data_IF_657069847780
#
_entry.id   IF_657069847780
#
_cell.length_a   1.000
_cell.length_b   1.000
_cell.length_c   1.000
_cell.angle_alpha   90.00
_cell.angle_beta   90.00
_cell.angle_gamma   90.00
#
_symmetry.space_group_name_H-M   'P 1'
#
loop_
_entity.id
_entity.type
_entity.pdbx_description
1 polymer ?
#
# COMPACT_ATOMS: atom_id res chain seq x y z
N UNK A 1 -10.18 2.41 -17.94
CA UNK A 1 -11.16 3.19 -16.32
C UNK A 1 -10.81 1.83 -15.38
N UNK A 2 -10.02 2.07 -14.67
CA UNK A 2 -10.08 1.59 -13.18
C UNK A 2 -11.30 1.35 -12.64
N UNK A 3 -12.45 -0.60 -12.57
CA UNK A 3 -13.32 -0.40 -11.94
C UNK A 3 -13.91 0.00 -10.43
N UNK A 4 -12.20 0.37 -10.10
CA UNK A 4 -12.49 0.29 -8.70
C UNK A 4 -12.00 2.02 -8.34
N UNK A 5 -11.71 3.23 -9.49
CA UNK A 5 -11.11 4.06 -9.19
C UNK A 5 -11.98 4.71 -7.80
N UNK A 6 -12.63 5.19 -8.43
CA UNK A 6 -13.74 5.78 -7.17
C UNK A 6 -13.48 5.31 -5.81
N UNK A 7 -13.91 4.11 -5.52
CA UNK A 7 -13.78 3.35 -4.44
C UNK A 7 -12.31 3.77 -3.67
N UNK A 8 -11.29 3.69 -4.18
CA UNK A 8 -9.85 3.96 -3.62
C UNK A 8 -9.67 5.34 -3.79
N UNK A 9 -10.64 6.23 -3.95
CA UNK A 9 -10.37 7.33 -3.73
C UNK A 9 -11.21 7.85 -2.54
N UNK A 10 -12.26 6.99 -2.29
CA UNK A 10 -12.84 7.43 -0.79
C UNK A 10 -12.45 6.80 0.17
N UNK A 11 -11.49 5.52 -0.01
CA UNK A 11 -10.48 4.80 0.63
C UNK A 11 -9.24 6.02 1.29
N UNK A 12 -9.19 6.40 0.27
CA UNK A 12 -7.59 7.42 0.73
C UNK A 12 -8.26 8.36 1.84
N UNK A 13 -9.76 8.93 1.39
CA UNK A 13 -9.93 9.71 2.74
C UNK A 13 -10.37 9.09 4.05
N UNK A 14 -10.49 7.35 4.12
CA UNK A 14 -10.74 7.29 5.33
C UNK A 14 -9.91 6.74 5.95
N UNK A 15 -8.17 6.29 5.35
CA UNK A 15 -6.99 6.62 6.14
C UNK A 15 -6.52 7.46 6.24
N UNK A 16 -6.58 8.96 5.55
CA UNK A 16 -6.56 9.93 5.73
C UNK A 16 -6.74 10.63 7.14
N UNK A 17 -8.16 10.24 7.44
CA UNK A 17 -8.87 10.43 8.47
C UNK A 17 -8.64 9.82 9.74
N UNK A 18 -7.68 8.84 9.75
CA UNK A 18 -7.26 7.38 10.70
C UNK A 18 -5.95 8.57 10.61
N UNK A 19 -5.52 8.11 9.78
CA UNK A 19 -4.17 8.99 10.38
C UNK A 19 -4.09 10.01 11.14
N UNK A 20 -4.93 11.23 10.88
CA UNK A 20 -5.39 12.33 11.25
C UNK A 20 -5.68 11.99 12.59
N UNK A 21 -6.43 11.00 12.70
CA UNK A 21 -7.08 10.93 14.59
C UNK A 21 -6.14 10.13 15.63
N UNK A 22 -4.92 9.13 14.78
CA UNK A 22 -4.16 8.69 15.36
C UNK A 22 -2.91 9.49 15.71
N UNK A 23 -2.58 10.60 14.65
CA UNK A 23 -1.01 11.51 14.80
C UNK A 23 -1.27 12.51 14.59
N UNK A 24 -0.94 14.01 15.31
CA UNK A 24 -0.75 15.08 14.37
C UNK A 24 -1.05 15.41 13.33
N UNK A 25 -0.84 16.88 13.06
CA UNK A 25 -0.65 16.99 11.50
C UNK A 25 1.22 16.88 11.71
N UNK A 26 1.78 17.15 10.24
CA UNK A 26 3.31 16.93 10.48
C UNK A 26 3.97 18.14 11.16
N UNK A 27 4.66 18.31 11.71
CA UNK A 27 5.30 19.71 11.99
C UNK A 27 6.47 20.48 11.21
N UNK A 28 7.10 19.81 10.24
CA UNK A 28 8.11 19.82 9.00
C UNK A 28 7.93 18.92 7.78
N UNK A 29 8.36 19.27 6.24
CA UNK A 29 8.67 18.78 5.07
C UNK A 29 9.24 17.42 5.77
N UNK A 30 10.16 17.55 6.56
CA UNK A 30 11.15 16.82 6.68
C UNK A 30 10.44 15.41 7.33
N UNK A 31 9.72 15.55 8.72
CA UNK A 31 9.01 14.69 9.15
C UNK A 31 7.88 14.35 7.71
N UNK A 32 7.16 15.10 7.14
CA UNK A 32 6.14 14.39 6.34
C UNK A 32 6.85 13.35 4.99
N UNK A 33 7.93 14.08 4.69
CA UNK A 33 9.04 12.88 3.54
C UNK A 33 9.19 12.10 4.77
N UNK A 34 10.02 11.78 5.59
CA UNK A 34 10.13 10.34 6.11
C UNK A 34 8.96 9.64 6.08
N UNK A 35 7.84 9.88 6.54
CA UNK A 35 6.79 8.82 6.41
C UNK A 35 6.25 8.43 5.37
N UNK A 36 6.30 9.61 4.19
CA UNK A 36 6.19 9.24 2.98
C UNK A 36 6.82 8.35 2.30
N UNK A 37 8.40 8.28 2.80
CA UNK A 37 9.33 7.39 2.46
C UNK A 37 8.95 6.02 2.99
N UNK A 38 8.61 5.87 4.44
CA UNK A 38 8.30 4.94 5.13
C UNK A 38 6.56 3.73 4.53
N UNK A 39 5.91 4.89 4.20
CA UNK A 39 4.70 4.17 3.26
C UNK A 39 5.02 3.46 1.81
N UNK A 40 5.94 4.53 1.11
CA UNK A 40 6.70 3.52 -0.19
C UNK A 40 7.51 2.53 0.13
N UNK A 41 8.32 2.24 0.93
CA UNK A 41 9.11 1.01 1.37
C UNK A 41 8.13 0.03 1.39
N UNK A 42 7.05 0.27 2.04
CA UNK A 42 6.19 -0.80 2.68
C UNK A 42 5.77 -1.05 1.63
N UNK A 43 4.95 -0.21 0.57
CA UNK A 43 4.38 -0.36 -0.36
C UNK A 43 5.29 -1.07 -1.83
N UNK A 44 7.00 -1.31 -1.42
CA UNK A 44 7.70 -1.52 -2.44
C UNK A 44 7.54 -3.30 -2.01
N UNK A 45 7.76 -3.33 -0.63
CA UNK A 45 7.43 -4.64 -0.04
C UNK A 45 6.58 -5.27 -0.53
N UNK A 46 5.17 -5.31 -0.19
CA UNK A 46 4.05 -5.71 -0.54
C UNK A 46 4.50 -5.99 -2.02
N UNK A 47 4.52 -5.53 -2.74
CA UNK A 47 4.77 -5.62 -4.62
C UNK A 47 5.67 -6.47 -4.40
N UNK A 48 7.10 -6.69 -3.87
CA UNK A 48 8.21 -6.98 -4.14
C UNK A 48 7.55 -8.67 -3.69
N UNK A 49 7.64 -8.98 -2.52
CA UNK A 49 6.66 -10.37 -2.04
C UNK A 49 5.68 -10.47 -3.09
N UNK A 50 4.42 -10.00 -3.99
CA UNK A 50 3.46 -10.21 -4.54
C UNK A 50 4.12 -11.11 -5.86
N UNK A 51 5.52 -10.32 -6.47
CA UNK A 51 5.93 -10.63 -7.75
C UNK A 51 6.74 -12.10 -7.50
N UNK A 52 7.76 -12.11 -6.43
CA UNK A 52 8.50 -13.17 -5.85
C UNK A 52 7.26 -14.37 -5.82
N UNK A 53 6.16 -14.35 -5.27
CA UNK A 53 5.11 -15.79 -4.70
C UNK A 53 4.78 -15.94 -5.90
N UNK A 54 4.19 -15.22 -6.97
CA UNK A 54 3.74 -15.45 -8.52
C UNK A 54 5.30 -16.41 -9.06
N UNK A 55 6.07 -16.14 -9.42
CA UNK A 55 7.62 -16.61 -9.52
C UNK A 55 7.40 -18.57 -9.25
N UNK A 56 7.26 -18.28 -7.93
CA UNK A 56 7.50 -19.26 -6.62
C UNK A 56 6.38 -20.36 -7.26
N UNK A 57 4.77 -19.91 -7.49
CA UNK A 57 3.79 -20.53 -7.20
C UNK A 57 3.72 -21.20 -8.84
N UNK A 58 4.42 -20.58 -9.98
CA UNK A 58 5.00 -21.12 -11.29
C UNK A 58 5.70 -22.20 -10.94
N UNK A 59 6.57 -22.43 -10.49
CA UNK A 59 7.46 -23.72 -9.82
C UNK A 59 6.38 -24.74 -9.78
N UNK A 60 5.46 -24.30 -9.05
CA UNK A 60 4.54 -25.28 -8.14
C UNK A 60 3.69 -26.26 -9.34
N UNK A 61 3.24 -24.78 -9.86
CA UNK A 61 2.69 -25.29 -10.83
C UNK A 61 2.88 -26.20 -12.10
N UNK A 62 3.97 -25.85 -12.65
CA UNK A 62 5.00 -26.89 -14.02
C UNK A 62 5.11 -28.44 -13.21
N UNK A 63 5.00 -28.30 -11.76
CA UNK A 63 5.13 -29.58 -10.94
C UNK A 63 3.93 -30.28 -10.81
N UNK A 64 2.49 -29.55 -11.16
CA UNK A 64 1.75 -29.97 -10.69
C UNK A 64 1.60 -30.85 -8.95
N UNK A 65 2.42 -29.80 -8.19
CA UNK A 65 2.69 -29.62 -6.85
C UNK A 65 1.41 -28.70 -6.28
N UNK A 66 0.72 -29.46 -5.29
CA UNK A 66 -0.39 -29.04 -4.93
C UNK A 66 -0.03 -27.26 -3.44
N UNK A 67 1.38 -27.17 -3.57
CA UNK A 67 1.77 -25.98 -2.74
C UNK A 67 1.26 -24.77 -3.37
N UNK A 68 1.60 -24.76 -5.05
CA UNK A 68 1.28 -23.93 -5.84
C UNK A 68 -0.10 -22.98 -5.31
N UNK A 69 -1.28 -23.90 -4.35
CA UNK A 69 -2.37 -23.23 -3.71
C UNK A 69 -2.25 -22.33 -2.41
N UNK A 70 -1.47 -22.60 -1.68
CA UNK A 70 -0.53 -21.67 -0.59
C UNK A 70 0.07 -20.47 -1.06
N UNK A 71 0.80 -20.75 -2.23
CA UNK A 71 1.58 -19.44 -2.52
C UNK A 71 0.38 -18.34 -3.86
N UNK A 72 -0.73 -19.16 -4.14
CA UNK A 72 -1.50 -18.45 -4.68
C UNK A 72 -2.37 -17.33 -3.67
N UNK A 73 -2.67 -17.94 -2.33
CA UNK A 73 -3.04 -17.39 -1.49
C UNK A 73 -2.53 -16.05 -0.58
N UNK A 74 -0.87 -16.48 -0.72
CA UNK A 74 -0.03 -15.47 -0.56
C UNK A 74 0.50 -14.30 -1.62
N UNK A 75 0.20 -14.80 -2.73
CA UNK A 75 -0.19 -13.70 -3.55
C UNK A 75 -0.95 -12.53 -3.70
N UNK A 76 -2.35 -13.79 -3.08
CA UNK A 76 -3.31 -12.36 -3.06
C UNK A 76 -3.66 -11.69 -1.98
N UNK A 77 -2.91 -11.94 -1.06
CA UNK A 77 -2.77 -11.33 0.35
C UNK A 77 -2.05 -10.08 0.26
N UNK A 78 -0.36 -10.64 -0.20
CA UNK A 78 0.03 -9.35 -0.85
C UNK A 78 0.04 -7.77 -1.37
N UNK A 79 -1.10 -9.12 -2.39
CA UNK A 79 -1.50 -8.14 -3.58
C UNK A 79 -2.61 -7.13 -3.08
N UNK A 80 -3.41 -7.57 -1.92
CA UNK A 80 -4.50 -6.50 -1.03
C UNK A 80 -3.55 -5.38 -0.22
N UNK A 81 -2.62 -6.15 0.56
CA UNK A 81 -1.68 -5.31 1.56
C UNK A 81 -1.21 -4.08 0.52
N UNK A 82 -0.33 -4.71 -0.42
CA UNK A 82 0.03 -3.62 -1.56
C UNK A 82 -1.19 -2.38 -2.06
N UNK A 83 -2.43 -2.84 -2.01
CA UNK A 83 -3.36 -1.87 -2.64
C UNK A 83 -3.59 -0.86 -0.81
N UNK A 84 -3.55 -1.30 -0.25
CA UNK A 84 -3.95 -0.61 0.96
C UNK A 84 -2.36 0.27 1.22
N UNK A 85 -1.45 -0.24 1.16
CA UNK A 85 -0.17 0.84 1.29
C UNK A 85 0.04 1.70 0.15
N UNK A 86 -0.28 1.67 -1.21
CA UNK A 86 -0.58 2.53 -1.80
C UNK A 86 -1.84 3.30 -1.76
N UNK A 87 -3.01 3.23 -0.54
CA UNK A 87 -3.89 4.08 -0.22
C UNK A 87 -3.05 5.06 0.43
N UNK A 88 -2.43 4.38 1.69
CA UNK A 88 -1.48 4.82 2.56
C UNK A 88 -0.62 5.66 2.06
N UNK A 89 0.39 5.90 1.46
CA UNK A 89 0.55 6.39 0.27
C UNK A 89 0.34 7.90 -0.43
N UNK A 90 -1.31 7.48 -0.79
CA UNK A 90 -1.92 8.56 -1.37
C UNK A 90 -1.96 9.59 -0.31
N UNK A 91 -3.12 8.80 0.71
CA UNK A 91 -3.71 9.42 2.53
C UNK A 91 -2.44 10.18 2.50
N UNK A 92 -1.07 10.04 2.83
CA UNK A 92 0.10 10.75 3.33
C UNK A 92 0.61 12.02 2.61
N UNK A 93 0.99 11.70 0.96
CA UNK A 93 0.61 12.60 0.15
C UNK A 93 -0.44 14.14 0.53
N UNK A 94 -1.64 13.58 0.31
CA UNK A 94 -2.88 14.62 1.02
C UNK A 94 -2.52 15.29 2.53
N UNK A 95 -1.84 14.43 3.17
CA UNK A 95 -1.92 14.82 5.09
C UNK A 95 -0.52 15.97 4.73
N UNK A 96 0.56 15.94 3.30
CA UNK A 96 1.70 16.70 3.37
C UNK A 96 1.48 18.05 3.05
N UNK A 97 0.37 17.73 2.14
CA UNK A 97 -0.11 19.23 1.81
C UNK A 97 -0.95 20.19 1.92
N UNK A 98 -1.53 19.63 2.83
CA UNK A 98 -2.60 20.12 4.11
C UNK A 98 -1.66 20.60 5.42
N UNK A 99 -1.00 20.35 5.51
CA UNK A 99 0.35 21.15 6.02
C UNK A 99 0.78 22.02 5.27
N UNK A 100 1.45 22.06 4.55
CA UNK A 100 2.06 23.33 3.67
C UNK A 100 1.19 24.42 3.32
N UNK A 101 -0.11 24.33 3.24
CA UNK A 101 -1.49 25.25 3.29
C UNK A 101 -2.06 25.65 4.30
N UNK A 102 -1.07 25.44 5.29
CA UNK A 102 -1.66 26.01 6.94
C UNK A 102 -0.35 26.99 7.35
N UNK A 103 0.93 27.25 6.19
CA UNK A 103 2.03 28.02 6.90
C UNK A 103 2.20 28.79 6.55
#
# INVERSE_FOLDING_TARGET
MNAVENQVRELVKVELAAANEKFPPFHSAHEGWAVLKEEVEELETEAEMAASTLTEAWVFIKDNDQAAKDEIKWLWQYAINAACEAIQVAAMCQKFLDMEDKQ
#
